data_IF_103052913118
#
_entry.id   IF_103052913118
#
_cell.length_a   1.000
_cell.length_b   1.000
_cell.length_c   1.000
_cell.angle_alpha   90.00
_cell.angle_beta   90.00
_cell.angle_gamma   90.00
#
_symmetry.space_group_name_H-M   'P 1'
#
loop_
_entity.id
_entity.type
_entity.pdbx_description
1 polymer ?
#
# COMPACT_ATOMS: atom_id res chain seq x y z
N UNK A 1 -3.87 24.52 -15.23
CA UNK A 1 -4.83 25.14 -14.31
C UNK A 1 -6.22 24.29 -14.83
N UNK A 2 -6.90 23.50 -13.99
CA UNK A 2 -8.21 22.57 -14.04
C UNK A 2 -9.25 23.81 -13.42
N UNK A 3 -10.23 23.79 -14.36
CA UNK A 3 -11.29 25.01 -14.26
C UNK A 3 -12.77 24.41 -13.40
N UNK A 4 -13.03 24.79 -12.69
CA UNK A 4 -14.19 24.30 -12.05
C UNK A 4 -15.06 23.56 -12.66
N UNK A 5 -15.30 24.17 -13.98
CA UNK A 5 -16.37 23.49 -15.00
C UNK A 5 -15.92 22.67 -15.78
N UNK A 6 -14.86 22.32 -15.92
CA UNK A 6 -14.35 20.91 -16.22
C UNK A 6 -13.93 19.88 -15.38
N UNK A 7 -14.31 19.95 -14.17
CA UNK A 7 -14.52 18.65 -13.29
C UNK A 7 -15.26 17.29 -13.60
N UNK A 8 -16.55 18.16 -14.34
CA UNK A 8 -17.44 16.67 -14.35
C UNK A 8 -17.24 16.94 -16.09
N UNK A 9 -16.52 17.26 -16.58
CA UNK A 9 -16.28 17.38 -18.34
C UNK A 9 -14.89 16.39 -18.56
N UNK A 10 -15.41 15.31 -19.99
CA UNK A 10 -14.53 14.34 -19.98
C UNK A 10 -13.52 15.61 -20.64
N UNK A 11 -11.98 15.67 -19.84
CA UNK A 11 -10.78 16.41 -20.19
C UNK A 11 -10.43 16.04 -21.29
N UNK A 12 -10.68 16.64 -22.64
CA UNK A 12 -9.44 15.51 -23.32
C UNK A 12 -8.22 16.37 -23.50
N UNK A 13 -7.94 17.71 -23.06
CA UNK A 13 -6.60 18.80 -22.93
C UNK A 13 -5.79 17.89 -21.20
N UNK A 14 -7.00 17.33 -20.72
CA UNK A 14 -6.04 17.38 -19.24
C UNK A 14 -6.55 15.65 -18.94
N UNK A 15 -5.91 15.02 -19.52
CA UNK A 15 -6.41 13.14 -19.26
C UNK A 15 -6.23 13.02 -17.74
N UNK A 16 -7.03 12.10 -17.42
CA UNK A 16 -7.01 11.23 -16.15
C UNK A 16 -5.71 10.50 -16.06
N UNK A 17 -4.76 11.40 -14.95
CA UNK A 17 -3.47 10.14 -14.55
C UNK A 17 -3.80 9.08 -13.91
N UNK A 18 -4.70 8.61 -12.96
CA UNK A 18 -5.52 7.70 -12.00
C UNK A 18 -6.63 8.29 -11.83
N UNK A 19 -7.09 7.08 -11.23
CA UNK A 19 -8.60 7.24 -10.52
C UNK A 19 -9.00 6.20 -9.24
N UNK A 20 -9.06 6.70 -8.00
CA UNK A 20 -9.01 5.83 -6.81
C UNK A 20 -10.18 5.28 -6.49
N UNK A 21 -10.96 4.22 -6.28
CA UNK A 21 -12.19 3.51 -6.40
C UNK A 21 -12.57 3.00 -4.73
N UNK A 22 -12.94 3.66 -3.89
CA UNK A 22 -13.82 3.37 -2.47
C UNK A 22 -14.90 2.55 -2.65
N UNK A 23 -14.77 1.32 -1.44
CA UNK A 23 -15.97 0.97 -1.57
C UNK A 23 -17.18 1.69 -0.52
N UNK A 24 -18.32 1.79 -0.97
CA UNK A 24 -19.33 2.21 0.05
C UNK A 24 -20.19 1.89 0.14
N UNK A 25 -20.45 0.34 -0.13
CA UNK A 25 -21.78 -0.53 0.96
C UNK A 25 -21.38 -0.53 1.94
N UNK A 26 -22.65 -0.79 2.81
CA UNK A 26 -22.50 -0.83 3.82
C UNK A 26 -21.70 -1.65 4.44
N UNK A 27 -20.25 -1.95 5.58
CA UNK A 27 -19.88 -2.56 5.73
C UNK A 27 -20.30 -3.55 7.58
N UNK A 28 -20.59 -4.69 7.09
CA UNK A 28 -21.74 -5.31 8.58
C UNK A 28 -23.05 -5.03 8.22
N UNK A 29 -24.18 -5.64 9.10
CA UNK A 29 -25.87 -5.53 8.87
C UNK A 29 -26.09 -4.26 8.92
N UNK A 30 -26.53 -3.09 7.87
CA UNK A 30 -26.98 -2.09 8.27
C UNK A 30 -26.31 -0.60 8.52
N UNK A 31 -24.51 -0.52 9.02
CA UNK A 31 -23.74 0.47 9.03
C UNK A 31 -23.51 1.07 8.30
N UNK A 32 -24.14 2.73 7.98
CA UNK A 32 -23.72 3.91 6.77
C UNK A 32 -22.41 4.27 7.28
N UNK A 33 -21.73 3.82 6.01
CA UNK A 33 -20.17 5.03 6.04
C UNK A 33 -20.83 6.29 5.52
N UNK A 34 -20.32 6.95 6.44
CA UNK A 34 -20.27 8.47 6.66
C UNK A 34 -18.83 9.73 5.84
N UNK A 35 -18.89 9.96 5.92
CA UNK A 35 -18.17 10.76 5.03
C UNK A 35 -16.92 11.35 5.99
N UNK A 36 -15.73 10.62 5.46
CA UNK A 36 -14.68 10.22 5.94
C UNK A 36 -14.58 8.82 6.30
N UNK A 37 -15.12 8.07 6.24
CA UNK A 37 -14.66 6.72 6.48
C UNK A 37 -14.79 5.82 5.57
N UNK A 38 -14.26 6.17 4.09
CA UNK A 38 -14.55 5.68 3.07
C UNK A 38 -12.88 4.85 2.73
N UNK A 39 -12.97 3.56 2.32
CA UNK A 39 -11.98 2.85 2.30
C UNK A 39 -12.02 2.55 1.01
N UNK A 40 -10.83 2.75 0.57
CA UNK A 40 -10.02 2.76 -0.90
C UNK A 40 -10.03 1.23 -1.16
N UNK A 41 -10.50 1.15 -2.19
CA UNK A 41 -10.57 -0.64 -2.71
C UNK A 41 -9.24 -0.93 -3.40
N UNK A 42 -9.36 0.43 -4.93
CA UNK A 42 -7.81 0.45 -5.41
C UNK A 42 -7.83 1.60 -6.24
N UNK A 43 -6.83 1.59 -6.69
CA UNK A 43 -6.28 2.94 -7.50
C UNK A 43 -6.04 2.37 -9.23
N UNK A 44 -6.65 2.51 -10.17
CA UNK A 44 -6.35 2.38 -11.75
C UNK A 44 -5.37 4.06 -11.82
N UNK A 45 -4.17 3.15 -12.61
CA UNK A 45 -3.45 3.90 -13.22
C UNK A 45 -3.14 3.78 -14.75
N UNK A 46 -3.91 5.01 -15.05
CA UNK A 46 -4.18 5.00 -16.64
C UNK A 46 -2.83 5.29 -17.34
N UNK A 47 -2.11 5.55 -17.10
CA UNK A 47 -0.37 5.67 -17.47
C UNK A 47 -0.11 4.64 -17.99
N UNK A 48 0.00 3.47 -17.19
CA UNK A 48 0.47 1.88 -17.10
C UNK A 48 -0.77 0.90 -17.16
N UNK A 49 -2.01 1.65 -17.47
CA UNK A 49 -3.10 0.74 -17.19
C UNK A 49 -3.29 -0.58 -15.94
N UNK A 50 -2.48 -0.39 -14.75
CA UNK A 50 -2.53 -1.08 -14.00
C UNK A 50 -3.49 -0.73 -12.55
N UNK A 51 -3.85 -1.36 -11.85
CA UNK A 51 -4.24 -1.52 -10.53
C UNK A 51 -3.32 -1.73 -9.47
N UNK A 52 -3.62 -0.47 -8.38
CA UNK A 52 -2.75 -1.03 -7.01
C UNK A 52 -3.70 -1.40 -6.14
N UNK A 53 -4.13 -2.55 -5.69
CA UNK A 53 -5.17 -3.14 -4.70
C UNK A 53 -4.80 -2.67 -2.79
N UNK A 54 -5.49 -2.51 -2.40
CA UNK A 54 -5.56 -1.93 -1.08
C UNK A 54 -6.30 -2.95 -0.47
N UNK A 55 -5.31 -3.68 0.89
CA UNK A 55 -5.68 -4.62 1.96
C UNK A 55 -5.67 -3.83 3.49
N UNK A 56 -6.61 -4.25 4.26
CA UNK A 56 -6.67 -3.56 5.88
C UNK A 56 -6.93 -4.64 6.72
N UNK A 57 -6.36 -4.48 7.95
CA UNK A 57 -6.37 -4.98 9.58
C UNK A 57 -5.73 -4.48 10.33
N UNK A 58 -6.37 -5.28 11.17
CA UNK A 58 -5.38 -4.91 12.61
C UNK A 58 -4.43 -4.98 13.22
N UNK A 59 -4.08 -6.02 12.30
CA UNK A 59 -2.62 -6.82 12.36
C UNK A 59 -1.49 -6.95 11.67
N UNK A 60 -0.14 -6.01 12.30
CA UNK A 60 0.92 -5.44 11.24
C UNK A 60 0.99 -6.97 10.59
N UNK A 61 1.82 -6.51 9.60
CA UNK A 61 2.19 -7.83 8.65
C UNK A 61 1.21 -8.70 8.11
N UNK A 62 0.16 -8.58 8.36
CA UNK A 62 -1.30 -9.75 8.07
C UNK A 62 -0.87 -9.34 6.39
N UNK A 63 -1.69 -10.11 5.66
CA UNK A 63 -2.20 -9.78 3.94
C UNK A 63 -3.46 -9.40 4.09
N UNK A 64 -3.82 -9.12 5.21
CA UNK A 64 -4.90 -8.36 5.36
C UNK A 64 -6.29 -8.52 4.44
N UNK A 65 -7.39 -7.71 3.99
CA UNK A 65 -8.87 -8.26 3.58
C UNK A 65 -8.76 -7.04 2.87
N UNK A 66 -9.64 -7.12 1.83
CA UNK A 66 -10.00 -6.24 0.90
C UNK A 66 -10.93 -5.27 1.45
N UNK A 67 -11.60 -4.09 0.92
CA UNK A 67 -12.29 -3.16 1.30
C UNK A 67 -13.16 -3.42 1.57
N UNK A 68 -14.59 -4.47 1.22
CA UNK A 68 -15.48 -5.31 0.98
C UNK A 68 -15.40 -5.87 2.34
N UNK A 69 -14.46 -6.41 2.94
CA UNK A 69 -14.51 -6.79 4.21
C UNK A 69 -13.63 -6.26 5.15
N UNK A 70 -13.35 -5.16 5.15
CA UNK A 70 -12.63 -4.23 6.45
C UNK A 70 -13.67 -3.74 7.04
N UNK A 71 -13.32 -3.42 8.11
CA UNK A 71 -14.28 -2.65 8.78
C UNK A 71 -13.55 -1.23 8.86
N UNK A 72 -14.26 -0.46 9.55
CA UNK A 72 -13.91 1.25 9.89
C UNK A 72 -12.41 1.91 10.06
N UNK A 73 -12.42 1.14 11.25
CA UNK A 73 -11.06 1.38 11.50
C UNK A 73 -9.89 0.87 11.50
N UNK A 74 -9.74 -0.44 10.39
CA UNK A 74 -9.06 -0.58 9.96
C UNK A 74 -7.86 -0.27 9.46
N UNK A 75 -6.33 -0.39 9.46
CA UNK A 75 -5.37 0.28 8.80
C UNK A 75 -5.23 -0.70 7.45
N UNK A 76 -4.45 -0.04 6.60
CA UNK A 76 -3.75 -0.48 5.61
C UNK A 76 -2.84 -1.29 5.80
N UNK A 77 -2.63 -2.69 5.71
CA UNK A 77 -1.75 -3.56 5.69
C UNK A 77 -1.05 -3.65 4.71
N UNK A 78 -1.34 -3.88 3.62
CA UNK A 78 -0.54 -4.19 2.12
C UNK A 78 -1.63 -3.23 1.11
N UNK A 79 -0.54 -3.49 0.09
CA UNK A 79 -0.70 -2.52 -1.29
C UNK A 79 -0.54 -3.75 -2.22
N UNK A 80 -1.17 -4.07 -3.03
CA UNK A 80 -0.26 -5.06 -4.10
C UNK A 80 -0.60 -4.72 -5.83
N UNK A 81 0.19 -4.64 -6.54
CA UNK A 81 -0.28 -4.38 -8.01
C UNK A 81 -0.27 -5.98 -8.62
N UNK A 82 -1.03 -6.43 -9.42
CA UNK A 82 -1.23 -7.31 -9.76
C UNK A 82 -1.11 -7.40 -11.03
N UNK A 83 0.01 -8.12 -12.38
CA UNK A 83 0.14 -8.57 -13.92
C UNK A 83 -1.04 -8.61 -14.46
N UNK A 84 -2.36 -9.12 -13.80
CA UNK A 84 -3.32 -9.65 -14.21
C UNK A 84 -4.27 -8.58 -14.42
N UNK A 85 -5.36 -8.72 -15.25
CA UNK A 85 -6.50 -7.48 -15.21
C UNK A 85 -7.42 -7.05 -14.08
N UNK A 86 -7.43 -8.53 -13.29
CA UNK A 86 -8.33 -8.46 -12.06
C UNK A 86 -6.95 -8.51 -11.19
N UNK A 87 -7.19 -8.25 -9.64
CA UNK A 87 -6.50 -8.88 -8.63
C UNK A 87 -6.22 -10.42 -8.76
N UNK A 88 -5.10 -10.65 -8.61
CA UNK A 88 -4.53 -12.35 -8.72
C UNK A 88 -3.31 -12.17 -8.16
N UNK A 89 -3.70 -12.86 -6.94
CA UNK A 89 -2.31 -13.10 -6.07
C UNK A 89 -0.90 -14.21 -6.31
N UNK A 90 -1.34 -15.13 -7.39
CA UNK A 90 -0.68 -15.96 -8.16
C UNK A 90 0.03 -15.38 -9.12
N UNK A 91 -0.22 -13.56 -9.73
CA UNK A 91 0.73 -13.51 -10.79
C UNK A 91 0.99 -11.42 -9.85
N UNK A 92 1.62 -11.11 -8.81
CA UNK A 92 1.76 -10.24 -8.76
C UNK A 92 3.11 -9.79 -9.06
N UNK A 93 3.27 -8.57 -9.15
CA UNK A 93 4.18 -7.16 -9.71
C UNK A 93 5.05 -7.15 -8.83
N UNK A 94 4.52 -6.49 -7.76
CA UNK A 94 4.90 -6.06 -6.53
C UNK A 94 3.98 -5.72 -5.73
N UNK A 95 4.18 -5.40 -4.04
CA UNK A 95 3.61 -5.66 -2.88
C UNK A 95 4.29 -4.59 -1.76
N UNK A 96 3.91 -4.07 -1.05
CA UNK A 96 4.59 -3.41 0.30
C UNK A 96 3.02 -3.46 1.01
N UNK A 97 4.37 -4.17 2.28
CA UNK A 97 3.97 -3.99 4.04
C UNK A 97 4.06 -3.04 4.60
N UNK A 98 3.27 -2.20 5.43
CA UNK A 98 2.93 -1.24 5.89
C UNK A 98 2.90 -1.52 7.44
N UNK A 99 3.35 -1.01 8.21
CA UNK A 99 3.49 -1.13 9.77
C UNK A 99 2.57 -0.13 10.01
N UNK A 100 1.53 -0.55 11.32
CA UNK A 100 0.46 -0.06 12.15
C UNK A 100 0.42 0.42 13.41
N UNK A 101 1.81 1.38 13.66
CA UNK A 101 2.22 1.75 14.70
C UNK A 101 1.28 3.33 14.87
N UNK A 102 0.78 3.69 14.18
CA UNK A 102 0.46 4.61 14.01
C UNK A 102 -1.39 4.76 14.31
N UNK A 103 -2.14 6.03 13.78
CA UNK A 103 -3.31 5.88 13.49
C UNK A 103 -3.26 5.51 12.13
N UNK A 104 -5.30 5.31 11.94
CA UNK A 104 -5.65 5.07 10.05
C UNK A 104 -5.16 6.64 9.35
N UNK A 105 -4.33 5.69 8.32
CA UNK A 105 -3.93 7.01 7.47
C UNK A 105 -2.49 7.11 7.73
N UNK A 106 -1.86 7.20 9.02
CA UNK A 106 -0.49 7.02 9.05
C UNK A 106 0.00 5.84 8.86
N UNK A 107 -0.07 5.27 8.29
CA UNK A 107 0.64 3.70 7.92
C UNK A 107 1.95 4.03 6.84
N UNK A 108 2.88 3.58 7.33
CA UNK A 108 4.26 3.87 7.12
C UNK A 108 4.46 2.37 5.86
N UNK A 109 4.94 2.86 4.99
CA UNK A 109 5.75 1.37 4.12
C UNK A 109 7.02 0.93 5.11
N UNK A 110 6.81 -0.35 5.58
CA UNK A 110 7.68 -0.92 6.27
C UNK A 110 8.71 -1.80 5.34
N UNK A 111 8.48 -2.94 3.90
CA UNK A 111 8.89 -3.58 3.65
C UNK A 111 8.00 -3.54 2.17
N UNK A 112 8.73 -3.95 0.76
CA UNK A 112 8.01 -4.05 -0.22
C UNK A 112 8.63 -5.19 -1.04
N UNK A 113 8.07 -5.66 -1.86
CA UNK A 113 8.77 -7.07 -2.67
C UNK A 113 8.35 -6.64 -4.11
N UNK A 114 9.26 -6.56 -4.84
CA UNK A 114 9.00 -7.23 -6.50
C UNK A 114 9.36 -8.61 -6.80
N UNK A 115 9.08 -8.57 -7.75
CA UNK A 115 8.53 -10.15 -8.30
C UNK A 115 9.27 -10.04 -9.66
N UNK A 116 9.44 -11.25 -10.29
CA UNK A 116 9.73 -11.54 -11.29
C UNK A 116 8.63 -12.47 -12.15
N UNK A 117 8.66 -12.13 -13.61
CA UNK A 117 7.97 -12.28 -14.28
C UNK A 117 6.66 -13.39 -14.12
N UNK A 118 6.98 -14.41 -13.70
CA UNK A 118 6.59 -15.66 -13.37
C UNK A 118 5.15 -15.35 -12.48
N UNK A 119 5.41 -14.24 -11.39
CA UNK A 119 4.53 -13.84 -10.40
C UNK A 119 4.92 -14.22 -8.98
N UNK A 120 5.52 -15.52 -8.67
CA UNK A 120 6.05 -16.36 -7.70
C UNK A 120 7.31 -16.56 -6.52
N UNK A 121 8.19 -15.36 -7.68
CA UNK A 121 9.41 -15.94 -6.92
C UNK A 121 9.84 -14.15 -7.09
N UNK A 122 10.58 -13.75 -5.73
CA UNK A 122 10.69 -12.02 -4.94
C UNK A 122 12.02 -12.24 -6.61
N UNK A 123 11.92 -11.17 -7.06
CA UNK A 123 12.91 -10.40 -7.74
C UNK A 123 14.26 -9.73 -6.40
N UNK A 124 13.29 -9.06 -5.74
CA UNK A 124 14.37 -8.17 -4.49
C UNK A 124 12.91 -7.64 -3.59
N UNK A 125 14.05 -7.34 -2.46
CA UNK A 125 12.77 -6.66 -0.96
C UNK A 125 13.93 -5.27 -1.02
N UNK A 126 12.87 -4.44 -1.12
CA UNK A 126 13.15 -3.26 -0.46
C UNK A 126 12.48 -2.80 0.88
N UNK A 127 13.51 -2.49 1.59
CA UNK A 127 12.88 -2.26 3.18
C UNK A 127 13.43 -0.87 3.51
N UNK A 128 12.31 -0.37 4.33
CA UNK A 128 12.68 0.97 4.80
C UNK A 128 12.67 0.94 6.11
N UNK A 129 13.56 2.25 6.50
CA UNK A 129 14.27 2.80 8.06
C UNK A 129 13.57 4.05 7.97
N UNK A 130 13.38 4.29 9.13
CA UNK A 130 12.79 5.51 10.09
C UNK A 130 13.72 5.94 10.98
N UNK A 131 13.83 6.88 11.77
CA UNK A 131 14.00 7.78 12.38
C UNK A 131 13.61 7.57 14.06
N UNK A 132 14.54 6.79 14.79
CA UNK A 132 13.76 6.22 16.10
C UNK A 132 13.52 7.34 16.57
N UNK A 133 12.31 8.19 16.62
CA UNK A 133 12.43 9.27 17.82
C UNK A 133 11.97 8.65 18.98
N UNK A 134 12.21 9.56 20.41
CA UNK A 134 11.79 9.15 22.00
C UNK A 134 11.06 10.28 22.15
N UNK A 135 9.96 9.62 23.28
CA UNK A 135 9.08 10.29 23.80
C UNK A 135 7.19 9.81 23.07
N UNK A 136 6.48 11.14 23.30
CA UNK A 136 5.42 11.25 23.23
C UNK A 136 4.89 11.44 21.65
N UNK A 137 5.93 12.17 20.71
CA UNK A 137 6.26 12.82 19.80
C UNK A 137 6.88 11.60 18.57
N UNK A 138 7.11 10.29 19.00
CA UNK A 138 8.10 9.54 18.72
C UNK A 138 7.70 9.21 16.94
N UNK A 139 6.30 8.44 16.87
CA UNK A 139 5.52 7.74 16.55
C UNK A 139 5.15 8.53 14.98
N UNK A 140 4.70 9.77 15.49
CA UNK A 140 3.82 10.85 14.50
C UNK A 140 4.86 11.48 13.75
N UNK A 141 6.39 11.41 13.85
CA UNK A 141 7.16 12.21 13.24
C UNK A 141 8.01 11.44 12.67
N UNK A 142 8.29 10.58 12.58
CA UNK A 142 8.92 9.72 12.53
C UNK A 142 9.59 9.99 10.53
N UNK A 143 10.97 10.46 10.29
CA UNK A 143 10.95 10.77 8.96
C UNK A 143 11.75 9.64 8.56
N UNK A 144 11.26 8.90 7.84
CA UNK A 144 12.10 7.90 6.47
C UNK A 144 13.75 8.33 6.42
N UNK A 145 14.86 7.31 6.68
CA UNK A 145 16.18 7.80 7.04
C UNK A 145 16.27 7.09 5.88
N UNK A 146 16.51 5.65 5.16
CA UNK A 146 16.89 4.81 4.64
C UNK A 146 16.05 4.26 3.74
N UNK A 147 16.27 3.77 2.21
CA UNK A 147 15.33 2.85 1.59
C UNK A 147 16.65 1.73 0.80
N UNK A 148 16.62 0.87 1.63
CA UNK A 148 17.36 -0.21 1.42
C UNK A 148 16.81 -1.51 0.16
N UNK A 149 17.81 -1.92 -0.92
CA UNK A 149 16.83 -2.52 -1.79
C UNK A 149 18.09 -3.80 -1.83
N UNK A 150 17.73 -4.95 -1.39
CA UNK A 150 18.51 -5.99 -1.73
C UNK A 150 17.70 -7.39 -2.64
N UNK A 151 18.82 -8.06 -2.88
CA UNK A 151 18.27 -9.10 -3.78
C UNK A 151 18.05 -10.09 -3.47
N UNK A 152 16.64 -10.33 -4.05
CA UNK A 152 16.16 -11.77 -3.34
C UNK A 152 15.15 -11.78 -2.27
N UNK A 153 14.56 -12.60 -1.35
CA UNK A 153 14.18 -12.79 -0.31
C UNK A 153 14.66 -12.04 1.01
N UNK A 154 14.49 -11.39 1.74
CA UNK A 154 14.83 -11.06 3.11
C UNK A 154 13.76 -11.39 4.08
N UNK A 155 14.18 -11.95 5.21
CA UNK A 155 13.13 -12.56 5.69
C UNK A 155 13.16 -11.84 6.96
N UNK A 156 11.49 -12.06 7.29
CA UNK A 156 11.09 -10.61 8.56
C UNK A 156 11.73 -10.31 9.30
N UNK A 157 12.14 -11.65 10.51
CA UNK A 157 13.41 -11.48 11.20
C UNK A 157 14.63 -10.72 11.14
N UNK A 158 15.22 -10.43 9.70
CA UNK A 158 16.22 -10.04 9.19
C UNK A 158 15.82 -7.87 8.89
N UNK A 159 14.43 -8.33 9.02
CA UNK A 159 14.38 -6.78 8.93
C UNK A 159 14.34 -5.88 9.65
N UNK A 160 13.92 -6.14 10.81
CA UNK A 160 14.58 -5.49 12.27
C UNK A 160 16.01 -5.49 12.65
N UNK A 161 16.93 -6.13 11.91
CA UNK A 161 17.82 -6.66 12.37
C UNK A 161 19.09 -5.86 11.36
N UNK A 162 19.89 -5.46 11.64
CA UNK A 162 21.20 -5.34 11.38
C UNK A 162 21.53 -6.50 10.13
N UNK A 163 20.95 -5.90 8.95
CA UNK A 163 20.97 -6.53 7.60
C UNK A 163 22.70 -7.23 6.91
N UNK A 164 23.22 -7.59 7.82
CA UNK A 164 24.98 -8.01 7.82
C UNK A 164 25.10 -9.22 6.55
N UNK A 165 23.48 -10.02 6.38
CA UNK A 165 23.77 -11.00 5.70
C UNK A 165 23.42 -11.35 3.81
N UNK A 166 22.45 -9.89 3.80
CA UNK A 166 22.05 -9.87 2.36
C UNK A 166 23.17 -8.60 1.92
N UNK A 167 23.29 -8.86 0.53
CA UNK A 167 24.13 -7.80 -0.09
C UNK A 167 23.42 -6.38 -0.56
N UNK A 168 23.03 -5.61 -0.47
CA UNK A 168 22.86 -4.24 -1.21
C UNK A 168 22.93 -4.37 -2.70
N UNK A 169 21.87 -4.09 -3.08
CA UNK A 169 22.39 -4.07 -5.11
C UNK A 169 22.10 -2.25 -4.72
N UNK A 170 23.71 -2.02 -5.47
CA UNK A 170 24.35 -0.86 -5.76
C UNK A 170 23.53 -0.42 -6.71
#
# INVERSE_FOLDING_TARGET
TVLLADIDAPLAANPKLSTTYYYLDAIGAGQKIYKGDEIADYTHDYKTGRDSYYFYSDAAGSDGVRASLAEIDMQMTRSAISRAAAFDEANLRSETFYNLNGNKGEERAWYSYNYQSNGNVIKDTTVYTYEVLTGADARENERMTESNTYKDTVLLADIDAPLAANPKLS
#
